data_IF_656956344277
#
_entry.id   IF_656956344277
#
_cell.length_a   1.000
_cell.length_b   1.000
_cell.length_c   1.000
_cell.angle_alpha   90.00
_cell.angle_beta   90.00
_cell.angle_gamma   90.00
#
_symmetry.space_group_name_H-M   'P 1'
#
loop_
_entity.id
_entity.type
_entity.pdbx_description
1 polymer ?
#
# COMPACT_ATOMS: atom_id res chain seq x y z
N UNK A 1 -23.51 0.32 36.02
CA UNK A 1 -23.68 -1.19 35.24
C UNK A 1 -24.60 -1.32 34.29
N UNK A 2 -25.45 -1.36 34.39
CA UNK A 2 -26.98 -1.48 33.32
C UNK A 2 -26.75 -0.76 32.19
N UNK A 3 -26.54 0.71 32.40
CA UNK A 3 -26.41 1.64 31.26
C UNK A 3 -25.08 1.31 30.45
N UNK A 4 -24.04 1.08 31.10
CA UNK A 4 -22.86 0.58 29.65
C UNK A 4 -23.75 -0.65 29.29
N UNK A 5 -24.25 -1.94 29.81
CA UNK A 5 -24.44 -3.15 29.27
C UNK A 5 -25.55 -2.79 28.25
N UNK A 6 -26.65 -2.06 28.22
CA UNK A 6 -27.52 -1.21 27.02
C UNK A 6 -26.65 -1.04 26.14
N UNK A 7 -25.83 0.00 26.25
CA UNK A 7 -24.82 0.69 25.47
C UNK A 7 -24.18 -0.16 24.46
N UNK A 8 -23.67 -0.99 25.28
CA UNK A 8 -22.98 -2.67 24.76
C UNK A 8 -23.93 -3.21 24.07
N UNK A 9 -25.01 -3.57 24.25
CA UNK A 9 -25.85 -4.63 23.42
C UNK A 9 -26.83 -3.59 22.03
N UNK A 10 -27.11 -2.51 22.42
CA UNK A 10 -27.37 -1.99 21.16
C UNK A 10 -27.11 -1.31 19.99
N UNK A 11 -25.80 -0.40 20.70
CA UNK A 11 -25.13 -0.09 19.99
C UNK A 11 -23.74 -0.52 19.61
N UNK A 12 -22.65 -1.14 20.10
CA UNK A 12 -21.93 -1.32 19.95
C UNK A 12 -21.64 -2.83 19.39
N UNK A 13 -22.42 -4.04 19.76
CA UNK A 13 -22.07 -5.44 19.00
C UNK A 13 -23.03 -5.12 17.49
N UNK A 14 -23.86 -4.51 17.46
CA UNK A 14 -24.27 -4.26 15.75
C UNK A 14 -23.02 -3.92 15.13
N UNK A 15 -22.14 -2.32 16.10
CA UNK A 15 -21.46 -1.75 14.96
C UNK A 15 -20.07 -3.09 14.87
N UNK A 16 -19.91 -4.06 15.89
CA UNK A 16 -19.00 -5.02 15.73
C UNK A 16 -19.43 -6.00 14.27
N UNK A 17 -20.55 -6.12 14.73
CA UNK A 17 -21.32 -7.26 13.33
C UNK A 17 -21.11 -6.64 12.10
N UNK A 18 -21.69 -5.12 11.79
CA UNK A 18 -21.13 -4.82 10.51
C UNK A 18 -19.71 -4.48 10.58
N UNK A 19 -19.05 -4.61 11.10
CA UNK A 19 -17.42 -3.94 10.75
C UNK A 19 -17.26 -5.86 10.08
N UNK A 20 -17.49 -6.60 10.75
CA UNK A 20 -16.90 -7.81 10.01
C UNK A 20 -17.55 -8.13 9.00
N UNK A 21 -18.81 -7.87 8.95
CA UNK A 21 -19.88 -7.71 7.67
C UNK A 21 -19.18 -7.05 6.39
N UNK A 22 -18.49 -5.60 6.61
CA UNK A 22 -17.63 -5.03 6.17
C UNK A 22 -16.70 -5.21 5.64
N UNK A 23 -15.66 -6.34 6.22
CA UNK A 23 -14.50 -6.98 6.42
C UNK A 23 -14.56 -8.05 5.39
N UNK A 24 -15.30 -8.66 5.46
CA UNK A 24 -16.05 -10.23 4.50
C UNK A 24 -16.32 -9.47 3.39
N UNK A 25 -17.36 -8.68 3.16
CA UNK A 25 -17.99 -8.60 1.94
C UNK A 25 -17.22 -7.44 0.91
N UNK A 26 -16.24 -6.59 1.48
CA UNK A 26 -15.41 -5.70 0.86
C UNK A 26 -14.10 -6.69 0.37
N UNK A 27 -13.58 -8.12 1.51
CA UNK A 27 -11.98 -8.22 0.92
C UNK A 27 -13.15 -9.69 -0.30
N UNK A 28 -14.13 -10.06 -0.21
CA UNK A 28 -14.94 -10.96 -1.15
C UNK A 28 -14.80 -9.92 -2.92
N UNK A 29 -15.09 -8.72 -2.63
CA UNK A 29 -15.30 -7.35 -3.78
C UNK A 29 -13.72 -7.52 -4.42
N UNK A 30 -12.48 -7.00 -3.38
CA UNK A 30 -11.41 -6.90 -3.86
C UNK A 30 -10.48 -7.79 -4.68
N UNK A 31 -10.88 -9.02 -3.86
CA UNK A 31 -10.84 -10.53 -4.34
C UNK A 31 -11.18 -10.56 -6.24
N UNK A 32 -12.21 -10.75 -5.95
CA UNK A 32 -12.80 -10.29 -7.52
C UNK A 32 -12.97 -9.47 -8.16
N UNK A 33 -12.03 -8.53 -8.16
CA UNK A 33 -12.30 -7.35 -8.79
C UNK A 33 -10.77 -6.91 -9.40
N UNK A 34 -9.66 -7.14 -8.38
CA UNK A 34 -8.39 -6.64 -8.38
C UNK A 34 -6.98 -7.86 -7.94
N UNK A 35 -7.34 -8.42 -7.06
CA UNK A 35 -6.73 -9.81 -6.62
C UNK A 35 -6.46 -10.12 -7.27
N UNK A 36 -7.13 -10.83 -8.25
CA UNK A 36 -6.55 -12.15 -9.75
C UNK A 36 -6.35 -11.73 -10.69
N UNK A 37 -6.70 -10.21 -10.90
CA UNK A 37 -5.96 -9.72 -12.00
C UNK A 37 -5.92 -7.92 -11.83
N UNK A 38 -4.62 -7.51 -11.42
CA UNK A 38 -4.18 -6.35 -10.87
C UNK A 38 -4.02 -5.29 -12.50
N UNK A 39 -5.17 -4.10 -12.52
CA UNK A 39 -5.65 -3.55 -13.21
C UNK A 39 -4.50 -2.14 -13.45
N UNK A 40 -3.82 -2.13 -14.59
CA UNK A 40 -2.61 -1.27 -14.78
C UNK A 40 -3.47 0.13 -14.38
N UNK A 41 -4.97 -0.20 -15.20
CA UNK A 41 -5.93 1.41 -14.89
C UNK A 41 -6.54 1.65 -13.61
N UNK A 42 -6.14 1.06 -12.90
CA UNK A 42 -7.21 1.30 -11.34
C UNK A 42 -5.70 1.68 -10.68
N UNK A 43 -6.04 3.07 -9.73
CA UNK A 43 -4.75 2.94 -8.85
C UNK A 43 -4.63 2.37 -7.59
N UNK A 44 -3.53 1.20 -6.92
CA UNK A 44 -4.28 0.57 -5.83
C UNK A 44 -4.42 1.74 -4.72
N UNK A 45 -4.28 2.48 -4.65
CA UNK A 45 -4.34 3.56 -3.25
C UNK A 45 -6.42 3.74 -4.09
N UNK A 46 -6.67 4.12 -4.35
CA UNK A 46 -8.28 3.88 -4.73
C UNK A 46 -8.76 2.23 -4.11
N UNK A 47 -7.88 1.47 -4.62
CA UNK A 47 -8.69 -0.07 -4.22
C UNK A 47 -8.52 0.20 -2.64
N UNK A 48 -7.63 0.15 -1.87
CA UNK A 48 -6.56 -0.07 -0.54
C UNK A 48 -7.21 0.96 0.20
N UNK A 49 -7.26 1.96 -0.19
CA UNK A 49 -8.03 3.30 0.78
C UNK A 49 -9.29 4.05 0.35
N UNK A 50 -9.75 4.03 -0.48
CA UNK A 50 -10.71 5.00 -0.97
C UNK A 50 -12.22 3.95 -0.85
N UNK A 51 -11.65 2.66 -1.46
CA UNK A 51 -13.09 1.54 -1.33
C UNK A 51 -13.91 1.46 -0.25
N UNK A 52 -12.73 1.33 0.83
CA UNK A 52 -13.33 0.94 2.22
C UNK A 52 -13.60 2.23 2.87
N UNK A 53 -13.28 3.24 2.43
CA UNK A 53 -13.94 4.49 2.95
C UNK A 53 -15.49 4.87 2.43
N UNK A 54 -15.48 4.87 1.70
CA UNK A 54 -17.17 4.97 0.73
C UNK A 54 -17.53 3.63 1.14
N UNK A 55 -17.21 2.31 1.19
CA UNK A 55 -18.33 1.36 1.72
C UNK A 55 -18.63 1.41 3.30
N UNK A 56 -17.52 2.60 4.54
CA UNK A 56 -18.05 2.19 5.55
C UNK A 56 -18.79 3.76 6.14
N UNK A 57 -18.58 4.60 5.13
CA UNK A 57 -19.63 5.60 4.76
C UNK A 57 -21.22 5.30 4.88
N UNK A 58 -21.29 4.33 3.58
CA UNK A 58 -22.73 4.03 3.21
C UNK A 58 -23.58 2.71 4.93
N UNK A 59 -22.04 2.08 5.22
CA UNK A 59 -22.56 1.09 5.85
C UNK A 59 -22.83 1.85 7.56
N UNK A 60 -22.31 3.13 7.98
CA UNK A 60 -22.89 3.60 9.10
C UNK A 60 -23.48 4.60 8.51
N UNK A 61 -23.89 5.25 7.45
CA UNK A 61 -25.41 5.92 7.22
C UNK A 61 -26.64 5.51 7.12
N UNK A 62 -26.53 4.26 6.72
CA UNK A 62 -27.60 3.19 6.26
C UNK A 62 -27.75 2.52 7.65
N UNK A 63 -27.04 2.04 8.06
CA UNK A 63 -27.43 0.69 9.04
C UNK A 63 -27.00 1.40 10.47
N UNK A 64 -25.59 2.21 10.74
CA UNK A 64 -25.32 2.52 12.22
C UNK A 64 -25.99 3.69 12.92
N UNK A 65 -26.08 4.67 11.90
CA UNK A 65 -26.56 5.96 12.28
C UNK A 65 -28.35 6.25 12.83
N UNK A 66 -28.82 5.11 12.62
CA UNK A 66 -30.25 5.05 13.31
C UNK A 66 -30.00 4.22 14.98
N UNK A 67 -28.88 4.35 15.01
CA UNK A 67 -28.26 3.67 16.47
C UNK A 67 -27.68 4.70 16.94
N UNK A 68 -26.83 5.20 16.25
CA UNK A 68 -25.99 6.27 17.16
C UNK A 68 -27.05 7.60 17.14
N UNK A 69 -27.89 8.12 16.95
CA UNK A 69 -28.76 8.78 16.81
C UNK A 69 -29.39 8.50 18.34
N UNK A 70 -29.48 7.14 19.42
CA UNK A 70 -30.13 7.31 20.31
C UNK A 70 -28.68 7.71 21.34
N UNK A 71 -27.40 8.19 21.21
CA UNK A 71 -26.54 8.98 22.16
C UNK A 71 -26.70 10.62 21.97
N UNK A 72 -26.94 11.53 22.56
CA UNK A 72 -26.87 13.06 22.60
C UNK A 72 -25.47 13.17 23.23
N UNK A 73 -24.88 14.60 22.62
CA UNK A 73 -24.49 15.63 24.29
C UNK A 73 -25.02 16.35 24.13
N UNK A 74 -24.86 16.65 25.74
CA UNK A 74 -25.59 18.20 26.68
C UNK A 74 -24.41 19.38 25.66
N UNK A 75 -24.02 19.02 24.88
CA UNK A 75 -23.03 20.74 24.31
C UNK A 75 -23.96 21.24 23.38
N UNK A 76 -23.91 22.35 24.00
CA UNK A 76 -25.03 23.28 22.90
C UNK A 76 -24.02 24.07 21.90
N UNK A 77 -23.06 23.80 21.49
CA UNK A 77 -22.13 24.42 20.44
C UNK A 77 -21.79 23.51 19.43
N UNK A 78 -21.97 22.52 19.53
CA UNK A 78 -21.45 21.37 18.57
C UNK A 78 -22.41 20.81 17.67
N UNK A 79 -22.24 20.20 16.26
CA UNK A 79 -23.32 19.25 15.67
C UNK A 79 -22.63 17.63 16.35
N UNK A 80 -23.06 17.34 17.43
CA UNK A 80 -22.40 15.35 18.32
C UNK A 80 -22.93 15.00 16.72
N UNK A 81 -23.74 14.63 16.83
CA UNK A 81 -24.54 13.48 15.31
C UNK A 81 -23.46 13.78 14.50
N UNK A 82 -22.99 14.79 13.81
CA UNK A 82 -22.10 14.90 12.89
C UNK A 82 -20.44 14.12 12.95
N UNK A 83 -19.86 14.41 14.13
CA UNK A 83 -18.92 14.52 14.49
C UNK A 83 -19.03 12.75 15.36
N UNK A 84 -19.81 12.11 15.54
CA UNK A 84 -20.26 10.70 15.66
C UNK A 84 -20.03 9.68 14.42
N UNK A 85 -20.77 10.51 13.68
CA UNK A 85 -21.01 9.58 12.37
C UNK A 85 -19.51 9.29 11.61
N UNK A 86 -18.97 10.50 11.55
CA UNK A 86 -17.06 10.57 11.46
C UNK A 86 -16.44 9.89 11.66
N UNK A 87 -16.36 9.95 13.35
CA UNK A 87 -16.13 8.97 13.93
C UNK A 87 -16.13 7.92 13.85
N UNK A 88 -17.34 7.36 13.68
CA UNK A 88 -17.54 6.01 13.74
C UNK A 88 -17.17 5.57 12.24
N UNK A 89 -17.17 6.31 11.23
CA UNK A 89 -16.80 6.04 9.82
C UNK A 89 -15.18 5.67 9.62
N UNK A 90 -14.16 6.51 10.65
CA UNK A 90 -13.55 6.46 10.88
C UNK A 90 -12.78 4.73 11.57
N UNK A 91 -13.31 4.85 12.55
CA UNK A 91 -13.57 3.59 13.43
C UNK A 91 -13.72 2.39 12.60
N UNK A 92 -14.44 2.10 11.49
CA UNK A 92 -15.33 1.29 10.81
C UNK A 92 -14.14 1.35 9.39
N UNK A 93 -13.67 2.20 8.76
CA UNK A 93 -12.51 2.18 7.84
C UNK A 93 -11.30 1.83 7.94
N UNK A 94 -11.13 2.15 9.18
CA UNK A 94 -9.43 1.71 9.32
C UNK A 94 -8.72 0.63 9.12
N UNK A 95 -9.89 -0.35 10.10
CA UNK A 95 -10.03 -2.21 10.15
C UNK A 95 -9.69 -2.42 8.81
N UNK A 96 -10.75 -2.00 7.95
CA UNK A 96 -10.86 -2.45 6.66
C UNK A 96 -9.57 -2.56 5.96
N UNK A 97 -9.37 -1.39 5.53
CA UNK A 97 -7.88 -0.77 4.50
C UNK A 97 -7.01 -1.32 5.29
N UNK A 98 -6.55 -1.59 6.95
CA UNK A 98 -5.27 -2.58 7.34
C UNK A 98 -5.56 -3.99 6.90
N UNK A 99 -6.70 -4.43 6.77
CA UNK A 99 -6.96 -6.12 6.19
C UNK A 99 -6.57 -6.15 4.70
N UNK A 100 -7.00 -4.66 4.23
CA UNK A 100 -6.78 -5.17 2.50
C UNK A 100 -5.22 -5.05 2.56
N UNK A 101 -4.60 -4.22 2.93
CA UNK A 101 -3.29 -4.16 2.71
C UNK A 101 -2.78 -5.31 3.26
N UNK A 102 -3.38 -6.29 4.30
CA UNK A 102 -2.90 -7.62 5.11
C UNK A 102 -3.14 -8.92 3.63
N UNK A 103 -4.33 -8.62 2.94
CA UNK A 103 -4.49 -9.80 2.24
C UNK A 103 -4.07 -9.71 0.80
N UNK A 104 -3.47 -8.50 0.33
CA UNK A 104 -2.95 -8.29 -0.72
C UNK A 104 -1.50 -9.17 -0.63
N UNK A 105 -0.94 -9.18 0.46
CA UNK A 105 0.70 -9.26 0.89
C UNK A 105 0.08 -10.92 1.09
N UNK A 106 -1.03 -11.71 2.05
CA UNK A 106 -1.08 -13.15 2.09
C UNK A 106 -1.10 -13.67 0.53
N UNK A 107 -2.57 -13.15 0.53
CA UNK A 107 -3.19 -13.91 -1.03
C UNK A 107 -1.37 -13.90 -2.44
N UNK A 108 -0.68 -13.07 -2.26
CA UNK A 108 -0.18 -13.20 -3.86
C UNK A 108 0.62 -14.12 -3.87
N UNK A 109 0.90 -14.56 -4.94
CA UNK A 109 1.46 -15.61 -5.47
C UNK A 109 2.32 -15.49 -5.26
N UNK A 110 3.36 -16.81 -4.78
CA UNK A 110 4.83 -16.96 -5.29
C UNK A 110 5.36 -17.44 -6.14
N UNK A 111 6.33 -17.24 -7.33
CA UNK A 111 6.70 -17.53 -8.18
C UNK A 111 8.36 -18.32 -8.07
N UNK A 112 8.40 -19.86 -8.45
CA UNK A 112 9.66 -19.71 -8.11
C UNK A 112 10.16 -20.40 -10.02
N UNK A 113 11.02 -19.21 -10.20
CA UNK A 113 11.48 -19.32 -11.62
C UNK A 113 13.15 -19.43 -11.89
N UNK A 114 13.27 -19.88 -12.67
CA UNK A 114 14.93 -19.91 -13.18
C UNK A 114 15.28 -18.97 -13.78
N UNK A 115 15.21 -18.08 -14.57
CA UNK A 115 15.38 -17.04 -15.10
C UNK A 115 14.36 -15.95 -15.37
N UNK A 116 15.13 -14.54 -15.25
CA UNK A 116 14.09 -12.98 -15.56
C UNK A 116 13.12 -13.56 -16.90
N UNK A 117 13.42 -14.01 -17.59
CA UNK A 117 12.77 -14.49 -19.17
C UNK A 117 11.42 -15.31 -19.01
N UNK A 118 11.40 -16.18 -17.83
CA UNK A 118 10.35 -16.86 -17.22
C UNK A 118 9.14 -16.00 -16.99
N UNK A 119 9.74 -14.94 -16.07
CA UNK A 119 8.72 -13.61 -15.57
C UNK A 119 7.96 -13.38 -16.96
N UNK A 120 8.23 -12.88 -17.97
CA UNK A 120 7.34 -12.72 -18.71
C UNK A 120 6.14 -13.96 -19.35
N UNK A 121 6.41 -15.00 -19.53
CA UNK A 121 5.82 -16.05 -20.00
C UNK A 121 5.03 -16.78 -18.73
N UNK A 122 5.09 -16.93 -17.60
CA UNK A 122 4.22 -17.03 -16.35
C UNK A 122 2.92 -16.01 -16.08
N UNK A 123 2.78 -15.32 -16.55
CA UNK A 123 1.77 -14.38 -16.47
C UNK A 123 1.69 -13.69 -15.22
N UNK A 124 0.74 -13.60 -14.55
CA UNK A 124 0.80 -12.53 -13.57
C UNK A 124 0.83 -13.51 -11.80
N UNK A 125 2.12 -13.07 -11.21
CA UNK A 125 2.37 -13.01 -9.76
C UNK A 125 3.14 -12.27 -9.25
N UNK A 126 2.50 -11.81 -7.52
CA UNK A 126 2.67 -10.88 -7.59
C UNK A 126 4.56 -10.87 -6.96
N UNK A 127 4.91 -12.27 -6.46
CA UNK A 127 6.40 -12.46 -6.06
C UNK A 127 7.32 -13.09 -6.73
N UNK A 128 7.96 -12.86 -7.05
CA UNK A 128 8.69 -14.16 -7.70
C UNK A 128 10.47 -14.33 -6.80
N UNK A 129 11.16 -15.29 -6.63
CA UNK A 129 12.21 -16.10 -6.69
C UNK A 129 12.72 -16.25 -8.15
N UNK A 130 13.88 -15.71 -8.32
CA UNK A 130 14.93 -15.86 -9.63
C UNK A 130 16.11 -15.83 -9.32
N UNK A 131 17.20 -16.72 -9.18
CA UNK A 131 18.55 -16.88 -8.19
C UNK A 131 19.42 -16.71 -9.33
N UNK A 132 19.13 -16.89 -11.04
CA UNK A 132 19.96 -16.89 -11.82
C UNK A 132 20.33 -15.69 -12.83
N UNK A 133 19.97 -14.62 -12.05
CA UNK A 133 19.87 -13.35 -13.03
C UNK A 133 21.20 -12.91 -13.30
N UNK A 134 21.30 -11.68 -13.86
CA UNK A 134 22.82 -10.66 -14.06
C UNK A 134 22.81 -9.70 -13.67
N UNK A 135 23.74 -8.83 -12.71
CA UNK A 135 23.72 -7.97 -11.95
C UNK A 135 24.15 -6.34 -12.93
N UNK A 136 23.13 -5.93 -13.89
CA UNK A 136 23.64 -5.25 -14.47
C UNK A 136 24.06 -3.58 -13.89
N UNK A 137 24.47 -3.34 -13.10
CA UNK A 137 24.26 -1.95 -12.39
C UNK A 137 25.14 -0.82 -12.78
N UNK A 138 26.12 -1.36 -13.75
CA UNK A 138 26.58 0.05 -14.76
C UNK A 138 25.69 0.39 -16.24
N UNK A 139 24.45 -0.17 -16.29
CA UNK A 139 23.29 -0.03 -17.28
C UNK A 139 22.06 0.55 -15.88
N UNK A 140 22.42 0.23 -14.70
CA UNK A 140 21.05 0.95 -14.24
C UNK A 140 20.15 2.88 -14.66
N UNK A 141 19.61 2.74 -14.73
CA UNK A 141 19.19 4.32 -14.77
C UNK A 141 18.53 4.76 -13.48
N UNK A 142 19.28 6.00 -13.30
CA UNK A 142 19.51 6.82 -11.76
C UNK A 142 18.79 8.09 -11.79
N UNK A 143 17.44 8.30 -11.20
CA UNK A 143 16.90 9.54 -10.99
C UNK A 143 16.72 9.96 -9.69
N UNK A 144 17.06 11.28 -9.72
CA UNK A 144 16.64 11.85 -8.27
C UNK A 144 15.45 13.00 -8.37
N UNK A 145 14.89 12.68 -7.27
CA UNK A 145 13.37 13.93 -6.99
C UNK A 145 13.36 14.49 -5.75
N UNK A 146 12.95 15.71 -5.79
CA UNK A 146 13.01 16.14 -4.34
C UNK A 146 11.52 16.51 -4.24
N UNK A 147 10.42 15.74 -2.84
CA UNK A 147 9.75 16.09 -2.73
C UNK A 147 9.34 17.14 -0.96
N UNK A 148 8.93 18.04 -1.04
CA UNK A 148 8.50 18.51 0.35
C UNK A 148 7.50 18.20 1.43
N UNK A 149 7.68 18.05 2.68
CA UNK A 149 7.03 17.84 3.97
C UNK A 149 6.72 18.87 4.74
N UNK A 150 6.06 18.53 5.25
CA UNK A 150 5.65 19.54 6.74
C UNK A 150 5.34 21.14 5.99
N UNK A 151 4.58 21.21 5.22
CA UNK A 151 4.30 22.61 4.49
C UNK A 151 5.46 23.02 4.15
N UNK A 152 6.52 22.34 3.31
CA UNK A 152 7.46 23.11 2.67
C UNK A 152 8.85 23.11 3.65
N UNK A 153 8.98 22.91 5.12
CA UNK A 153 9.88 22.91 6.13
C UNK A 153 10.84 22.12 5.48
N UNK A 154 10.70 20.70 4.78
CA UNK A 154 11.61 19.69 5.05
C UNK A 154 11.27 19.17 3.31
N UNK A 155 12.61 19.22 2.53
CA UNK A 155 12.77 18.44 1.77
C UNK A 155 13.03 16.74 2.12
N UNK A 156 12.52 16.03 1.11
CA UNK A 156 13.04 14.77 1.30
C UNK A 156 13.63 14.52 -0.44
N UNK A 157 14.94 14.29 -0.06
CA UNK A 157 15.68 13.59 -1.59
C UNK A 157 15.22 12.52 -1.75
N UNK A 158 14.81 11.77 -3.18
CA UNK A 158 14.56 10.36 -3.65
C UNK A 158 15.48 10.08 -4.50
N UNK A 159 16.40 9.03 -4.49
CA UNK A 159 17.33 8.54 -5.46
C UNK A 159 16.39 7.22 -6.04
N UNK A 160 16.13 6.76 -7.52
CA UNK A 160 15.40 5.78 -7.55
C UNK A 160 16.52 5.28 -8.81
N UNK A 161 16.81 4.17 -8.38
CA UNK A 161 17.56 2.79 -9.16
C UNK A 161 16.71 2.51 -9.96
N UNK A 162 16.98 1.95 -11.44
CA UNK A 162 16.13 0.98 -12.16
C UNK A 162 17.46 0.35 -12.94
N UNK A 163 17.60 -0.71 -13.08
CA UNK A 163 18.18 -1.74 -13.33
C UNK A 163 17.35 -2.64 -14.41
N UNK A 164 17.75 -3.48 -15.43
CA UNK A 164 17.31 -4.22 -16.27
C UNK A 164 17.45 -5.39 -15.70
N UNK A 165 16.60 -6.63 -15.91
CA UNK A 165 16.43 -7.67 -15.26
C UNK A 165 17.00 -9.01 -16.56
N UNK A 166 18.27 -9.44 -16.77
CA UNK A 166 19.01 -10.10 -17.74
C UNK A 166 18.71 -11.51 -17.25
N UNK A 167 18.47 -12.81 -18.19
CA UNK A 167 19.49 -13.92 -17.40
C UNK A 167 20.72 -14.08 -17.85
N UNK A 168 21.47 -14.50 -16.64
CA UNK A 168 22.70 -14.86 -16.38
C UNK A 168 23.31 -15.43 -17.78
N UNK A 169 22.86 -16.58 -18.24
CA UNK A 169 23.38 -17.33 -19.49
C UNK A 169 23.28 -16.45 -20.93
N UNK A 170 22.54 -15.40 -21.05
CA UNK A 170 22.21 -14.72 -22.23
C UNK A 170 23.90 -13.30 -21.84
N UNK A 171 23.60 -12.92 -20.87
CA UNK A 171 24.98 -12.40 -20.06
C UNK A 171 26.24 -12.61 -20.63
N UNK A 172 26.56 -14.16 -19.91
CA UNK A 172 27.85 -14.42 -20.35
C UNK A 172 28.27 -14.44 -21.60
N UNK A 173 27.54 -15.02 -22.55
CA UNK A 173 27.20 -14.97 -24.28
C UNK A 173 27.89 -13.76 -24.44
N UNK A 174 27.37 -12.75 -24.24
CA UNK A 174 27.32 -11.17 -24.41
C UNK A 174 28.56 -10.72 -24.20
N UNK A 175 29.82 -11.81 -22.93
CA UNK A 175 31.05 -11.10 -21.91
C UNK A 175 31.69 -11.30 -23.35
N UNK A 176 31.86 -12.64 -24.42
CA UNK A 176 32.49 -13.27 -25.21
C UNK A 176 32.80 -12.43 -26.39
N UNK A 177 31.72 -11.92 -26.76
CA UNK A 177 31.73 -10.67 -28.41
C UNK A 177 31.99 -9.24 -27.68
N UNK A 178 33.49 -9.49 -27.01
CA UNK A 178 34.55 -7.80 -27.35
C UNK A 178 34.06 -6.74 -27.16
N UNK A 179 32.97 -6.22 -27.48
CA UNK A 179 32.28 -5.12 -26.77
C UNK A 179 30.70 -5.46 -26.15
N UNK A 180 30.54 -5.25 -25.39
CA UNK A 180 29.87 -5.21 -24.39
C UNK A 180 28.63 -4.07 -24.47
N UNK A 181 29.19 -3.19 -24.77
CA UNK A 181 28.79 -1.82 -25.27
C UNK A 181 27.69 -1.94 -26.48
N UNK A 182 27.78 -2.40 -27.50
CA UNK A 182 27.58 -3.00 -28.90
C UNK A 182 26.50 -3.83 -28.49
N UNK A 183 26.66 -4.88 -27.88
CA UNK A 183 25.62 -5.83 -27.81
C UNK A 183 24.48 -5.17 -26.71
N UNK A 184 24.78 -4.60 -26.27
CA UNK A 184 23.75 -3.24 -25.39
C UNK A 184 22.90 -2.56 -25.76
N UNK A 185 23.76 -1.59 -26.79
CA UNK A 185 23.10 -0.54 -27.74
C UNK A 185 22.35 -1.81 -28.86
N UNK A 186 22.36 -2.71 -29.35
CA UNK A 186 21.89 -3.57 -30.57
C UNK A 186 20.50 -4.01 -29.52
N UNK A 187 20.42 -4.35 -28.57
CA UNK A 187 19.37 -4.94 -28.19
C UNK A 187 18.32 -3.92 -27.65
N UNK A 188 19.15 -2.56 -27.54
CA UNK A 188 17.97 -1.15 -26.71
C UNK A 188 18.04 -0.71 -28.22
N UNK A 189 18.29 -0.96 -29.34
CA UNK A 189 18.13 -0.33 -30.98
C UNK A 189 17.05 -0.61 -31.57
N UNK A 190 17.03 -1.98 -31.25
CA UNK A 190 15.64 -3.10 -31.91
C UNK A 190 14.38 -2.98 -31.45
N UNK A 191 14.08 -1.91 -30.77
CA UNK A 191 12.81 -1.63 -29.88
C UNK A 191 12.67 -2.95 -28.58
N UNK A 192 13.53 -3.70 -28.53
CA UNK A 192 12.92 -5.17 -28.06
C UNK A 192 14.34 -4.49 -25.83
N UNK A 193 13.32 -3.49 -25.56
CA UNK A 193 13.56 -2.52 -24.34
C UNK A 193 13.25 -4.23 -23.01
N UNK A 194 13.94 -4.55 -22.13
CA UNK A 194 13.77 -5.23 -21.26
C UNK A 194 12.41 -4.83 -20.14
N UNK A 195 11.60 -6.22 -20.74
CA UNK A 195 10.09 -6.15 -20.04
C UNK A 195 10.28 -5.80 -18.86
N UNK A 196 11.58 -6.29 -17.93
CA UNK A 196 10.97 -6.94 -16.24
C UNK A 196 12.93 -5.49 -15.74
N UNK A 197 12.52 -5.40 -15.28
CA UNK A 197 13.22 -4.06 -14.29
C UNK A 197 13.13 -4.45 -12.77
N UNK A 198 14.26 -4.36 -12.39
CA UNK A 198 14.79 -4.34 -10.65
C UNK A 198 15.25 -2.80 -10.17
N UNK A 199 13.87 -2.54 -9.49
CA UNK A 199 13.88 -1.69 -9.12
C UNK A 199 14.68 -1.12 -7.45
N UNK A 200 14.91 0.08 -6.80
CA UNK A 200 15.29 0.09 -5.28
C UNK A 200 15.37 1.91 -4.95
N UNK A 201 15.33 1.96 -4.23
CA UNK A 201 14.88 3.89 -3.88
C UNK A 201 16.19 4.43 -2.73
N UNK A 202 16.55 5.08 -2.49
CA UNK A 202 17.46 5.58 -1.52
C UNK A 202 16.31 6.58 -0.82
N UNK A 203 16.18 7.31 0.21
CA UNK A 203 15.68 8.59 0.77
C UNK A 203 16.56 9.04 1.92
N UNK A 204 16.66 10.27 1.72
CA UNK A 204 17.11 11.61 2.61
C UNK A 204 16.87 12.21 3.19
N UNK A 205 16.29 12.86 4.26
CA UNK A 205 15.50 13.83 4.69
C UNK A 205 16.32 15.28 5.23
N UNK A 206 15.79 16.64 4.46
CA UNK A 206 16.67 17.58 5.38
C UNK A 206 15.85 18.62 6.08
N UNK A 207 16.19 19.61 6.87
CA UNK A 207 15.43 20.10 7.30
C UNK A 207 16.38 21.72 6.37
N UNK A 208 15.06 22.56 5.50
CA UNK A 208 15.50 23.58 4.64
C UNK A 208 16.72 24.33 5.60
N UNK A 209 17.67 24.38 4.93
CA UNK A 209 19.01 24.90 5.16
C UNK A 209 19.36 25.72 3.21
N UNK A 210 20.67 26.82 3.76
CA UNK A 210 21.32 27.69 2.93
C UNK A 210 22.12 26.99 1.63
N UNK A 211 22.43 25.23 2.03
CA UNK A 211 23.62 24.73 1.70
C UNK A 211 22.79 23.44 1.12
N UNK A 212 21.51 23.43 0.47
CA UNK A 212 20.72 22.55 0.03
C UNK A 212 21.20 21.50 -1.20
N UNK A 213 21.84 22.46 -1.91
CA UNK A 213 22.99 21.67 -3.08
C UNK A 213 24.07 20.54 -3.02
N UNK A 214 24.78 21.09 -1.96
CA UNK A 214 26.06 20.40 -1.89
C UNK A 214 25.48 19.38 -1.21
N UNK A 215 24.96 19.30 -0.26
CA UNK A 215 24.53 17.82 0.54
C UNK A 215 23.27 17.15 -0.35
N UNK A 216 22.84 17.96 -1.04
CA UNK A 216 22.29 16.52 -2.18
C UNK A 216 23.01 16.43 -2.83
N UNK A 217 24.29 16.78 -3.35
CA UNK A 217 25.11 16.00 -4.46
C UNK A 217 25.63 15.05 -4.03
N UNK A 218 26.40 15.47 -2.25
CA UNK A 218 26.95 14.38 -1.40
C UNK A 218 25.71 13.14 -0.92
N UNK A 219 24.80 13.44 -0.72
CA UNK A 219 23.81 12.13 -0.88
C UNK A 219 23.19 11.06 -1.76
N UNK A 220 23.37 12.33 -2.87
CA UNK A 220 23.52 11.40 -4.25
C UNK A 220 24.58 10.03 -5.09
N UNK A 221 25.72 11.04 -4.64
CA UNK A 221 27.04 10.23 -4.49
C UNK A 221 27.51 8.98 -3.36
N UNK A 222 27.18 9.27 -2.53
CA UNK A 222 26.90 8.10 -1.12
C UNK A 222 25.65 6.91 -1.78
N UNK A 223 24.62 7.56 -2.30
CA UNK A 223 23.70 6.89 -2.36
C UNK A 223 24.07 5.63 -3.77
N UNK A 224 24.86 6.42 -5.03
CA UNK A 224 25.28 5.55 -5.78
C UNK A 224 26.19 4.71 -5.64
N UNK A 225 26.89 5.34 -4.70
CA UNK A 225 28.20 4.25 -4.19
C UNK A 225 28.04 3.26 -3.79
N UNK A 226 26.72 3.42 -2.50
CA UNK A 226 25.91 2.33 -1.60
C UNK A 226 25.69 1.13 -2.99
N UNK A 227 24.89 1.84 -3.68
CA UNK A 227 23.96 1.19 -5.03
C UNK A 227 25.18 -0.03 -5.31
N UNK A 228 26.13 0.59 -5.86
CA UNK A 228 27.40 -0.47 -6.72
C UNK A 228 27.75 -1.42 -5.87
N UNK A 229 27.90 -0.44 -4.54
CA UNK A 229 28.48 -1.51 -3.47
C UNK A 229 27.62 -2.80 -3.32
N UNK A 230 26.88 -2.56 -2.45
CA UNK A 230 26.02 -3.85 -1.94
C UNK A 230 24.86 -4.42 -2.92
N UNK A 231 25.12 -3.81 -3.92
CA UNK A 231 24.33 -4.44 -5.18
C UNK A 231 23.01 -5.08 -4.90
N UNK A 232 22.72 -6.89 -5.58
CA UNK A 232 21.45 -7.65 -5.38
C UNK A 232 21.76 -8.71 -5.21
N UNK A 233 23.01 -9.02 -4.68
CA UNK A 233 23.68 -10.02 -4.15
C UNK A 233 22.81 -10.52 -2.13
N UNK A 234 21.96 -11.27 -1.91
CA UNK A 234 21.39 -11.54 -1.07
C UNK A 234 19.56 -11.46 -1.03
N UNK A 235 19.30 -10.77 -2.25
CA UNK A 235 17.92 -10.68 -2.70
C UNK A 235 17.32 -12.29 -2.55
N UNK A 236 16.27 -11.83 -1.70
CA UNK A 236 15.63 -13.37 -0.90
C UNK A 236 14.23 -13.14 -2.04
N UNK A 237 13.69 -12.50 -2.44
CA UNK A 237 12.62 -12.47 -3.84
C UNK A 237 12.09 -11.35 -4.16
N UNK A 238 11.69 -11.15 -4.79
CA UNK A 238 11.09 -9.96 -5.92
C UNK A 238 10.00 -9.24 -5.88
N UNK A 239 9.29 -8.05 -5.43
CA UNK A 239 7.86 -7.97 -5.02
C UNK A 239 7.24 -7.59 -6.59
N UNK A 240 6.73 -7.58 -7.55
CA UNK A 240 5.97 -6.91 -8.57
C UNK A 240 5.23 -5.78 -8.04
N UNK A 241 5.52 -4.71 -8.28
CA UNK A 241 4.86 -3.47 -7.63
C UNK A 241 3.18 -3.20 -8.82
N UNK A 242 2.61 -3.24 -7.67
CA UNK A 242 1.10 -2.64 -8.72
C UNK A 242 1.11 -0.91 -9.02
N UNK A 243 0.13 -0.51 -9.10
CA UNK A 243 -0.45 0.86 -9.48
C UNK A 243 -0.15 1.89 -8.51
N UNK A 244 0.71 2.38 -7.99
CA UNK A 244 1.10 3.16 -7.08
C UNK A 244 1.90 4.12 -7.57
N UNK A 245 2.07 5.58 -6.37
CA UNK A 245 2.89 6.65 -6.71
C UNK A 245 4.11 5.82 -7.17
N UNK A 246 4.81 5.61 -6.34
CA UNK A 246 6.37 5.32 -6.63
C UNK A 246 6.39 4.08 -8.12
N UNK A 247 5.61 3.00 -8.33
CA UNK A 247 5.61 2.85 -9.84
C UNK A 247 5.55 3.86 -10.95
N UNK A 248 5.28 4.87 -10.93
CA UNK A 248 4.82 6.24 -11.53
C UNK A 248 6.29 6.61 -11.87
N UNK A 249 7.11 6.05 -10.32
CA UNK A 249 8.27 7.45 -10.47
C UNK A 249 9.44 6.60 -11.19
N UNK A 250 9.47 5.23 -10.90
CA UNK A 250 10.50 4.05 -11.41
C UNK A 250 9.99 4.58 -12.74
N UNK A 251 8.86 4.31 -13.33
CA UNK A 251 8.11 4.27 -15.03
C UNK A 251 8.55 5.50 -15.49
N UNK A 252 9.19 6.76 -15.04
CA UNK A 252 9.67 8.29 -15.56
C UNK A 252 11.06 7.75 -15.41
N UNK A 253 12.20 6.96 -14.51
CA UNK A 253 12.85 6.74 -14.36
C UNK A 253 13.21 5.69 -15.54
N UNK A 254 12.54 4.50 -16.14
CA UNK A 254 13.08 3.65 -17.11
C UNK A 254 12.53 4.34 -18.45
N UNK A 255 11.50 4.91 -18.50
CA UNK A 255 11.09 5.54 -20.00
C UNK A 255 11.10 7.08 -20.01
N UNK A 256 11.97 7.14 -20.84
CA UNK A 256 12.00 8.59 -21.82
C UNK A 256 10.36 8.52 -22.31
N UNK A 257 10.04 9.95 -22.22
CA UNK A 257 8.19 10.19 -22.65
C UNK A 257 7.98 9.23 -23.78
N UNK A 258 8.28 8.88 -24.70
CA UNK A 258 7.65 8.08 -26.03
C UNK A 258 7.29 6.48 -26.03
N UNK A 259 7.56 5.47 -24.70
CA UNK A 259 6.78 4.68 -24.94
C UNK A 259 5.84 3.46 -23.95
N UNK A 260 4.96 3.45 -24.49
CA UNK A 260 3.75 2.57 -24.25
C UNK A 260 4.06 1.13 -23.60
N UNK A 261 4.72 0.27 -24.01
CA UNK A 261 5.55 -1.30 -23.78
C UNK A 261 4.97 -1.13 -22.08
N UNK A 262 4.16 -2.33 -21.28
CA UNK A 262 3.80 -2.43 -20.09
C UNK A 262 5.12 -3.18 -19.72
N UNK A 263 6.03 -2.35 -18.54
CA UNK A 263 6.69 -2.75 -17.91
C UNK A 263 6.42 -3.37 -16.32
N UNK A 264 7.07 -4.36 -16.84
CA UNK A 264 7.29 -5.29 -15.27
C UNK A 264 8.20 -4.71 -14.57
N UNK A 265 7.91 -3.51 -13.19
CA UNK A 265 9.05 -3.18 -12.57
C UNK A 265 8.98 -3.94 -10.83
N UNK A 266 9.94 -4.70 -10.44
CA UNK A 266 10.20 -5.50 -9.75
C UNK A 266 10.57 -4.96 -8.28
N UNK A 267 10.50 -5.11 -7.32
CA UNK A 267 11.06 -4.15 -6.20
C UNK A 267 11.91 -5.38 -5.35
N UNK A 268 13.39 -4.97 -4.84
CA UNK A 268 14.21 -6.01 -4.52
C UNK A 268 13.48 -6.00 -2.95
N UNK A 269 13.40 -7.77 -2.38
CA UNK A 269 13.58 -7.91 -0.73
C UNK A 269 14.43 -8.58 -0.35
N UNK A 270 15.58 -8.30 0.44
CA UNK A 270 16.08 -8.89 1.11
C UNK A 270 15.67 -9.82 2.67
N UNK A 271 14.52 -9.43 3.25
CA UNK A 271 13.82 -10.05 4.04
C UNK A 271 13.45 -11.64 4.12
N UNK A 272 13.68 -12.33 4.38
CA UNK A 272 12.77 -13.53 4.36
C UNK A 272 11.46 -13.34 3.96
N UNK A 273 10.57 -14.35 3.32
CA UNK A 273 9.44 -14.49 2.41
C UNK A 273 8.13 -14.40 3.58
N UNK A 274 8.42 -15.27 4.83
CA UNK A 274 7.28 -14.94 5.82
C UNK A 274 7.60 -14.16 6.43
N UNK A 275 8.38 -13.30 6.66
CA UNK A 275 8.27 -11.78 7.00
C UNK A 275 7.40 -10.82 6.51
N UNK A 276 7.09 -10.73 5.55
CA UNK A 276 6.78 -9.63 4.37
C UNK A 276 5.25 -9.24 4.88
N UNK A 277 4.55 -9.98 5.83
CA UNK A 277 2.80 -9.78 6.50
C UNK A 277 2.95 -9.80 7.73
N UNK A 278 4.56 -9.89 8.79
CA UNK A 278 3.84 -10.23 10.19
C UNK A 278 3.87 -8.54 10.63
N UNK A 279 4.17 -7.47 9.82
CA UNK A 279 4.08 -6.32 10.73
C UNK A 279 2.89 -5.76 10.09
N UNK A 280 2.26 -6.23 8.89
CA UNK A 280 1.21 -5.66 8.27
C UNK A 280 -0.43 -6.65 9.47
N UNK A 281 -0.11 -7.77 9.88
CA UNK A 281 -0.82 -8.68 10.78
C UNK A 281 -1.26 -8.01 11.88
N UNK A 282 0.33 -7.47 12.58
CA UNK A 282 0.41 -6.67 14.00
C UNK A 282 -0.29 -6.05 13.67
N UNK A 283 -0.04 -4.76 13.10
CA UNK A 283 -1.10 -3.47 12.89
C UNK A 283 -2.52 -3.72 12.25
N UNK A 284 -3.15 -5.01 11.55
CA UNK A 284 -4.47 -5.16 11.25
C UNK A 284 -5.09 -4.87 13.08
N UNK A 285 -4.74 -5.99 13.65
CA UNK A 285 -4.96 -6.31 14.83
C UNK A 285 -4.96 -5.32 16.01
N UNK A 286 -3.82 -4.70 15.78
CA UNK A 286 -4.10 -3.28 17.04
C UNK A 286 -4.85 -2.20 16.21
N UNK A 287 -5.12 -2.35 14.86
CA UNK A 287 -5.64 -1.30 14.54
C UNK A 287 -7.05 -0.94 14.85
N UNK A 288 -7.79 -2.84 15.14
CA UNK A 288 -8.70 -3.17 15.18
C UNK A 288 -9.32 -3.11 16.35
N UNK A 289 -8.60 -3.54 16.96
CA UNK A 289 -8.92 -2.91 18.79
C UNK A 289 -8.75 -1.95 18.88
N UNK A 290 -7.99 -0.89 18.18
CA UNK A 290 -7.67 0.64 19.00
C UNK A 290 -9.25 1.34 18.64
N UNK A 291 -9.11 1.03 17.16
CA UNK A 291 -10.48 1.74 16.86
C UNK A 291 -11.51 1.31 17.24
N UNK A 292 -11.56 0.24 17.48
CA UNK A 292 -13.11 -0.35 18.49
C UNK A 292 -13.54 0.11 19.81
N UNK A 293 -12.00 0.13 20.75
CA UNK A 293 -11.90 0.48 21.65
C UNK A 293 -11.81 1.99 21.91
N UNK A 294 -11.39 2.88 20.88
CA UNK A 294 -12.09 4.28 21.00
C UNK A 294 -12.90 4.51 21.11
N UNK A 295 -13.83 3.78 19.96
CA UNK A 295 -15.22 4.24 19.40
C UNK A 295 -16.33 3.54 20.37
N UNK A 296 -15.82 2.71 21.39
CA UNK A 296 -16.13 1.97 22.98
C UNK A 296 -16.65 3.45 23.68
N UNK A 297 -15.29 3.60 23.89
CA UNK A 297 -14.84 4.67 24.96
C UNK A 297 -15.87 6.58 24.81
N UNK A 298 -15.51 6.56 23.02
CA UNK A 298 -16.64 7.09 22.85
C UNK A 298 -18.08 7.11 22.87
N UNK A 299 -18.24 6.01 22.92
CA UNK A 299 -20.13 5.66 22.95
C UNK A 299 -20.13 5.87 24.70
N UNK A 300 -19.17 5.62 25.75
CA UNK A 300 -19.28 5.69 27.14
C UNK A 300 -19.26 6.72 27.22
N UNK A 301 -18.75 8.06 26.69
CA UNK A 301 -18.75 9.08 27.17
C UNK A 301 -20.46 10.14 26.59
N UNK A 302 -20.61 9.76 25.58
CA UNK A 302 -22.12 9.87 25.09
C UNK A 302 -23.59 9.55 26.15
N UNK A 303 -23.68 10.65 26.67
CA UNK A 303 -25.62 10.31 27.13
C UNK A 303 -26.57 9.63 26.27
N UNK A 304 -27.62 9.26 26.66
CA UNK A 304 -28.59 8.80 26.16
C UNK A 304 -29.58 9.90 25.52
N UNK A 305 -30.54 9.78 24.80
CA UNK A 305 -31.60 10.26 24.20
C UNK A 305 -32.95 9.75 24.92
N UNK A 306 -32.86 10.29 26.25
CA UNK A 306 -33.70 9.75 26.87
C UNK A 306 -35.32 9.53 26.15
N UNK A 307 -35.61 10.31 24.90
CA UNK A 307 -37.22 10.25 24.60
C UNK A 307 -36.75 9.40 23.26
N UNK A 308 -36.00 9.17 22.83
CA UNK A 308 -35.81 8.36 21.72
C UNK A 308 -35.57 6.60 22.25
N UNK A 309 -34.62 6.39 23.27
CA UNK A 309 -34.94 5.62 23.99
C UNK A 309 -35.76 4.72 24.84
N UNK A 310 -37.09 6.03 25.41
CA UNK A 310 -38.20 5.47 25.52
C UNK A 310 -39.10 4.78 24.13
N UNK A 311 -38.78 5.63 23.15
CA UNK A 311 -39.73 5.41 21.95
C UNK A 311 -39.46 4.10 21.80
N UNK A 312 -38.18 3.39 21.84
CA UNK A 312 -37.74 1.99 21.34
C UNK A 312 -37.76 1.42 22.20
N UNK A 313 -38.30 1.37 23.50
CA UNK A 313 -38.53 0.59 24.55
C UNK A 313 -39.85 0.53 24.61
N UNK A 314 -40.81 0.96 24.19
CA UNK A 314 -41.80 1.16 24.08
C UNK A 314 -42.17 0.06 22.35
N UNK A 315 -41.64 0.34 21.71
CA UNK A 315 -41.63 -0.16 20.32
C UNK A 315 -41.62 -1.74 20.42
N UNK A 316 -40.37 -2.31 21.13
CA UNK A 316 -40.22 -3.57 21.93
C UNK A 316 -40.98 -4.07 22.60
N UNK A 317 -41.71 -3.28 23.52
CA UNK A 317 -42.45 -3.71 24.10
C UNK A 317 -44.08 -4.54 23.89
N UNK A 318 -44.36 -4.26 22.05
CA UNK A 318 -45.40 -3.87 21.51
C UNK A 318 -45.22 -5.86 20.86
N UNK A 319 -43.90 -6.25 20.62
CA UNK A 319 -43.71 -7.66 20.10
C UNK A 319 -43.48 -8.27 21.15
#
# INVERSE_FOLDING_TARGET
MENLYKKIRLIFIPYLLLLLACMVVYSFLDWRLYLLKPSDKIPEGVVLILGPIVLAIVVVLIWLRPRLRLLTVKAERTRPQFTLNMLSVAAMAIPVILLQHLLVKITGEFAHLNAPSDIVKKGYAKYYSVPQFAELKKYAYIRSATTTSNKGKTYVHHVYFAMPLIDKAVFQNWYFVGDTMIAFNQLFKDDKMPLVWLCTETQFKIKKKANTEAIEREFIDESIANFIDKGFSGVTYMERMGNNTLRREYRKTIIREDRKNELLILEAKFSPFEKRYERELKWTIFGTLLSSGFLLLIFVIFTWDEERLRALEDKNRIW
#
